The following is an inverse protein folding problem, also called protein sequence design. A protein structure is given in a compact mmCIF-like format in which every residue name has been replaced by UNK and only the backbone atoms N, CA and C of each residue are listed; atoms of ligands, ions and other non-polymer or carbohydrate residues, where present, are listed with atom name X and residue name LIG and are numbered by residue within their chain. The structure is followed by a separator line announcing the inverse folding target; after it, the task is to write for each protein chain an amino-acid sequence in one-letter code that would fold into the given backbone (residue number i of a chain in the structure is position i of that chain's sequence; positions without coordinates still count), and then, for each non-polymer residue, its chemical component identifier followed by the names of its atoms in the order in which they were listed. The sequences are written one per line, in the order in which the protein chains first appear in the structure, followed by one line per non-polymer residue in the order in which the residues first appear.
data_IF_989299734241
#
_entry.id   IF_989299734241
#
_cell.length_a   1.000
_cell.length_b   1.000
_cell.length_c   1.000
_cell.angle_alpha   90.00
_cell.angle_beta   90.00
_cell.angle_gamma   90.00
#
_symmetry.space_group_name_H-M   'P 1'
#
loop_
_entity.id
_entity.type
_entity.pdbx_description
1 polymer ?
#
# COMPACT_ATOMS: atom_id res chain seq x y z
N UNK A 1 -16.66 -5.97 -28.74
CA UNK A 1 -16.25 -4.94 -28.72
C UNK A 1 -15.14 -5.12 -27.00
N UNK A 2 -13.79 -5.07 -27.15
CA UNK A 2 -13.03 -5.34 -26.39
C UNK A 2 -13.02 -3.35 -25.51
N UNK A 3 -13.69 -3.75 -24.34
CA UNK A 3 -13.00 -2.19 -23.07
C UNK A 3 -11.90 -2.53 -22.61
N UNK A 4 -11.37 -2.12 -22.81
CA UNK A 4 -10.07 -1.82 -21.41
C UNK A 4 -10.17 -0.89 -20.14
N UNK A 5 -10.47 -1.39 -19.02
CA UNK A 5 -10.20 -0.89 -17.88
C UNK A 5 -9.13 -0.53 -17.59
N UNK A 6 -9.10 0.42 -17.35
CA UNK A 6 -7.51 0.86 -16.68
C UNK A 6 -7.97 1.43 -15.55
N UNK A 7 -6.86 0.60 -14.36
CA UNK A 7 -7.15 1.26 -13.10
C UNK A 7 -5.94 1.70 -12.36
N UNK A 8 -6.25 2.79 -11.87
CA UNK A 8 -4.97 3.86 -11.52
C UNK A 8 -4.74 3.04 -10.21
N UNK A 9 -3.81 2.94 -9.61
CA UNK A 9 -3.22 2.44 -8.50
C UNK A 9 -2.40 3.79 -7.55
N UNK A 10 -2.94 3.84 -6.10
CA UNK A 10 -2.13 4.44 -5.46
C UNK A 10 -1.28 4.15 -4.46
N UNK A 11 -0.43 4.41 -3.95
CA UNK A 11 0.55 4.08 -2.78
C UNK A 11 -0.10 5.08 -1.48
N UNK A 12 -0.92 4.47 -0.28
CA UNK A 12 -0.72 5.44 1.05
C UNK A 12 -0.39 4.83 1.98
N UNK A 13 0.17 5.68 3.13
CA UNK A 13 0.73 5.32 4.22
C UNK A 13 -0.35 5.74 5.12
N UNK A 14 0.11 5.26 6.58
CA UNK A 14 -1.18 5.50 7.75
C UNK A 14 -0.61 7.11 7.36
N UNK A 15 -1.43 7.55 8.43
CA UNK A 15 -1.50 9.17 8.98
C UNK A 15 -0.05 9.95 9.52
N UNK A 16 0.50 8.98 10.37
CA UNK A 16 1.60 9.12 11.23
C UNK A 16 3.07 8.87 11.13
N UNK A 17 3.07 8.05 9.55
CA UNK A 17 4.47 7.55 8.46
C UNK A 17 5.02 9.03 8.33
N UNK A 18 6.21 8.91 8.73
CA UNK A 18 7.11 10.20 8.20
C UNK A 18 7.27 10.65 6.62
N UNK A 19 7.16 9.36 6.19
CA UNK A 19 7.93 9.10 5.03
C UNK A 19 6.94 9.52 3.64
N UNK A 20 6.89 11.01 3.09
CA UNK A 20 6.32 11.32 2.31
C UNK A 20 6.11 10.83 1.01
N UNK A 21 7.50 10.41 0.39
CA UNK A 21 8.10 10.19 -1.14
C UNK A 21 7.84 8.42 -1.12
N UNK A 22 7.65 8.31 -1.97
CA UNK A 22 8.06 6.61 -2.48
C UNK A 22 9.69 6.44 -2.02
N UNK A 23 10.43 7.39 -2.80
CA UNK A 23 12.44 6.81 -2.20
C UNK A 23 12.56 6.86 -0.40
N UNK A 24 11.52 7.68 0.15
CA UNK A 24 11.98 7.68 1.44
C UNK A 24 11.41 6.55 2.29
N UNK A 25 9.95 5.68 1.68
CA UNK A 25 9.48 4.67 1.95
C UNK A 25 10.32 3.35 1.65
N UNK A 26 11.33 3.58 0.53
CA UNK A 26 12.01 2.23 0.15
C UNK A 26 13.07 2.55 0.86
N UNK A 27 13.88 3.69 1.09
CA UNK A 27 15.01 4.10 1.97
C UNK A 27 15.14 3.30 3.69
N UNK A 28 13.79 3.68 3.82
CA UNK A 28 12.91 2.99 5.03
C UNK A 28 12.84 1.72 5.47
N UNK A 29 12.19 0.84 4.21
CA UNK A 29 12.64 -0.50 3.98
C UNK A 29 13.62 -1.30 3.85
N UNK A 30 14.69 -0.35 3.18
CA UNK A 30 16.03 -0.76 3.33
C UNK A 30 16.78 -0.71 4.34
N UNK A 31 16.52 0.17 5.19
CA UNK A 31 17.37 0.64 6.45
C UNK A 31 16.95 -0.84 7.43
N UNK A 32 15.40 -0.73 7.48
CA UNK A 32 14.73 -1.90 8.40
C UNK A 32 13.97 -3.18 7.48
N UNK A 33 14.80 -3.96 7.00
CA UNK A 33 14.22 -5.16 6.45
C UNK A 33 13.17 -6.11 7.54
N UNK A 34 12.26 -6.07 6.42
CA UNK A 34 11.00 -7.04 7.25
C UNK A 34 10.41 -6.23 8.33
N UNK A 35 10.17 -4.99 8.64
CA UNK A 35 9.75 -4.07 9.82
C UNK A 35 8.31 -3.12 9.02
N UNK A 36 8.40 -2.56 8.07
CA UNK A 36 7.81 -2.11 7.22
C UNK A 36 6.78 -2.59 6.44
N UNK A 37 5.55 -2.85 7.11
CA UNK A 37 4.26 -3.53 6.60
C UNK A 37 3.76 -2.97 4.87
N UNK A 38 3.19 -3.94 4.34
CA UNK A 38 2.36 -3.62 3.54
C UNK A 38 1.06 -4.58 3.41
N UNK A 39 0.24 -4.07 3.54
CA UNK A 39 -1.16 -4.38 3.09
C UNK A 39 -1.42 -5.05 1.85
N UNK A 40 -2.66 -6.13 1.71
CA UNK A 40 -3.01 -6.29 0.58
C UNK A 40 -4.17 -6.90 0.45
N UNK A 41 -5.23 -6.44 -0.45
CA UNK A 41 -6.65 -7.32 -0.60
C UNK A 41 -6.69 -8.56 -0.67
N UNK A 42 -6.09 -9.21 -0.61
CA UNK A 42 -6.11 -10.86 -0.71
C UNK A 42 -5.12 -11.01 -1.98
N UNK A 43 -4.64 -12.72 -1.86
CA UNK A 43 -3.53 -13.05 -3.18
C UNK A 43 -4.08 -13.15 -4.30
N UNK A 44 -3.39 -12.61 -5.28
CA UNK A 44 -3.92 -12.61 -6.69
C UNK A 44 -4.73 -11.05 -6.95
N UNK A 45 -5.36 -10.24 -6.41
CA UNK A 45 -5.59 -8.99 -6.21
C UNK A 45 -4.28 -7.82 -6.99
N UNK A 46 -4.87 -7.02 -7.67
CA UNK A 46 -3.60 -5.81 -7.99
C UNK A 46 -3.01 -5.03 -6.76
N UNK A 47 -3.50 -4.60 -6.13
CA UNK A 47 -3.17 -4.99 -4.48
C UNK A 47 -1.63 -5.74 -4.21
N UNK A 48 -2.00 -6.64 -4.60
CA UNK A 48 -0.70 -7.79 -4.54
C UNK A 48 0.17 -8.17 -5.43
N UNK A 49 -0.27 -7.69 -6.29
CA UNK A 49 0.55 -7.41 -7.30
C UNK A 49 1.37 -6.21 -7.19
N UNK A 50 1.01 -5.11 -6.83
CA UNK A 50 1.91 -3.90 -7.23
C UNK A 50 3.07 -3.69 -5.98
N UNK A 51 2.45 -4.76 -4.48
CA UNK A 51 3.61 -5.24 -3.48
C UNK A 51 4.64 -5.71 -4.00
N UNK A 52 4.22 -7.13 -4.49
CA UNK A 52 5.06 -7.58 -4.96
C UNK A 52 6.82 -7.42 -6.33
N UNK A 53 5.63 -6.50 -7.15
CA UNK A 53 6.46 -5.70 -7.75
C UNK A 53 7.13 -5.04 -7.31
N UNK A 54 7.01 -3.34 -6.03
CA UNK A 54 7.68 -2.99 -5.33
C UNK A 54 8.79 -3.49 -4.72
N UNK A 55 8.61 -4.30 -4.12
CA UNK A 55 9.87 -5.44 -3.31
C UNK A 55 10.76 -5.85 -4.31
N UNK A 56 9.93 -6.50 -5.43
CA UNK A 56 10.86 -6.88 -6.61
C UNK A 56 11.86 -6.21 -7.20
N UNK A 57 11.24 -4.76 -7.75
CA UNK A 57 12.42 -3.84 -8.45
C UNK A 57 12.95 -3.14 -7.86
N UNK A 58 12.32 -2.98 -6.09
CA UNK A 58 13.43 -2.13 -5.44
C UNK A 58 14.42 -2.38 -4.42
N UNK A 59 14.21 -4.17 -4.81
CA UNK A 59 15.15 -4.75 -4.03
C UNK A 59 15.16 -4.41 -2.43
N UNK A 60 13.94 -4.34 -1.80
CA UNK A 60 13.66 -4.41 -0.60
C UNK A 60 12.66 -5.55 0.33
N UNK A 61 12.89 -5.52 1.21
CA UNK A 61 12.45 -6.60 2.35
C UNK A 61 11.04 -5.78 3.22
N UNK A 62 9.73 -5.95 2.64
CA UNK A 62 8.97 -5.20 3.01
C UNK A 62 7.51 -6.62 3.42
N UNK A 63 7.04 -6.55 4.90
CA UNK A 63 6.27 -7.67 5.25
C UNK A 63 4.71 -7.36 4.84
N UNK A 64 4.53 -7.84 4.20
CA UNK A 64 3.16 -8.40 3.24
C UNK A 64 1.90 -9.17 4.39
N UNK A 65 1.02 -7.92 4.33
CA UNK A 65 0.11 -8.31 5.29
C UNK A 65 -1.10 -8.89 4.58
N UNK A 66 -1.80 -9.79 4.96
CA UNK A 66 -3.19 -10.72 3.96
C UNK A 66 -4.26 -10.17 4.23
N UNK A 67 -5.19 -9.36 3.87
CA UNK A 67 -6.65 -9.97 4.11
C UNK A 67 -7.69 -10.23 3.00
N UNK A 68 -8.53 -10.11 3.25
CA UNK A 68 -9.97 -10.49 2.87
C UNK A 68 -10.70 -9.78 2.27
N UNK A 69 -10.31 -8.53 1.38
CA UNK A 69 -10.77 -6.91 0.84
C UNK A 69 -10.50 -6.12 1.09
N UNK A 70 -10.15 -4.88 0.77
CA UNK A 70 -10.19 -3.72 0.62
C UNK A 70 -10.63 -3.06 2.48
N UNK A 71 -11.85 -3.14 2.88
CA UNK A 71 -12.16 -2.49 4.16
C UNK A 71 -11.59 -2.86 5.35
N UNK A 72 -11.76 -4.19 5.66
CA UNK A 72 -10.03 -4.50 6.88
C UNK A 72 -8.89 -3.53 6.98
N UNK A 73 -8.44 -3.35 5.78
CA UNK A 73 -6.99 -2.70 5.00
C UNK A 73 -6.77 -1.36 5.88
N UNK A 74 -8.04 -0.74 5.65
CA UNK A 74 -8.57 0.65 5.83
C UNK A 74 -8.95 0.63 7.60
N UNK A 75 -8.98 -0.14 8.10
CA UNK A 75 -9.39 -0.52 9.25
C UNK A 75 -8.36 -0.60 10.54
N UNK A 76 -7.03 -1.11 9.72
CA UNK A 76 -5.53 -0.92 10.44
C UNK A 76 -4.74 -0.10 9.65
N UNK A 77 -4.93 0.09 8.69
CA UNK A 77 -4.64 1.71 8.06
C UNK A 77 -4.04 2.36 9.07
N UNK A 78 -5.63 3.05 9.21
CA UNK A 78 -6.32 4.12 10.53
C UNK A 78 -5.89 3.79 11.53
N UNK A 79 -5.77 2.88 11.73
CA UNK A 79 -5.49 2.30 12.90
C UNK A 79 -3.68 2.52 13.38
N UNK A 80 -2.92 2.62 12.35
CA UNK A 80 -1.45 2.54 12.42
C UNK A 80 -0.90 1.26 12.86
N UNK A 81 -1.73 0.22 12.54
CA UNK A 81 -1.39 -0.94 12.58
C UNK A 81 -0.57 -1.83 11.79
N UNK A 82 -1.07 -1.51 10.14
CA UNK A 82 -0.02 -1.55 9.00
C UNK A 82 0.49 0.00 8.55
N UNK A 83 1.73 -0.18 7.42
CA UNK A 83 2.46 1.01 7.29
C UNK A 83 2.00 1.32 5.94
N UNK A 84 1.69 0.83 5.11
CA UNK A 84 1.45 1.06 3.36
C UNK A 84 0.42 0.38 3.13
N UNK A 85 -0.67 0.98 2.15
CA UNK A 85 -1.47 0.16 1.20
C UNK A 85 -1.62 0.94 -0.03
N UNK A 86 -1.44 -0.49 -1.31
CA UNK A 86 -1.65 0.30 -2.21
C UNK A 86 -2.99 -0.11 -2.61
N UNK A 87 -3.96 1.13 -3.21
CA UNK A 87 -5.22 0.81 -3.62
C UNK A 87 -5.41 1.38 -4.70
N UNK A 88 -7.09 1.15 -5.58
CA UNK A 88 -7.82 2.09 -6.53
C UNK A 88 -7.90 3.47 -5.81
N UNK A 89 -7.10 4.31 -6.66
CA UNK A 89 -7.03 6.20 -6.81
C UNK A 89 -8.55 6.46 -6.01
N UNK A 90 -9.78 5.92 -7.05
CA UNK A 90 -10.66 6.89 -6.80
C UNK A 90 -11.15 5.96 -5.11
N UNK A 91 -10.64 4.73 -4.66
CA UNK A 91 -10.82 4.53 -3.48
C UNK A 91 -10.45 5.32 -2.40
N UNK A 92 -9.04 5.53 -2.59
CA UNK A 92 -7.95 5.82 -1.87
C UNK A 92 -8.56 7.79 -1.64
N UNK A 93 -8.61 8.08 -2.66
CA UNK A 93 -9.11 9.64 -2.78
C UNK A 93 -9.80 10.48 -1.30
N UNK A 94 -10.83 9.54 -1.11
CA UNK A 94 -11.37 10.44 0.41
C UNK A 94 -10.78 10.22 1.66
N UNK A 95 -9.74 9.57 1.18
CA UNK A 95 -8.60 9.23 2.82
C UNK A 95 -8.21 10.76 2.31
N UNK A 96 -7.20 10.18 1.67
CA UNK A 96 -5.89 11.49 1.14
C UNK A 96 -6.31 13.02 1.64
N UNK A 97 -7.37 12.80 1.35
CA UNK A 97 -8.42 14.46 0.87
C UNK A 97 -8.83 14.53 2.26
N UNK A 98 -8.84 14.16 3.13
CA UNK A 98 -9.00 13.91 4.74
C UNK A 98 -8.06 13.64 5.47
N UNK A 99 -6.97 13.75 4.78
CA UNK A 99 -5.53 13.86 5.85
C UNK A 99 -5.50 12.48 6.62
N UNK A 100 -6.44 11.59 6.41
CA UNK A 100 -6.26 10.11 7.16
C UNK A 100 -5.31 8.87 6.99
N UNK A 101 -4.46 9.09 5.63
CA UNK A 101 -3.70 8.08 5.48
C UNK A 101 -2.45 9.31 4.00
#
# INVERSE_FOLDING_TARGET
MLQSSAFTYTLVGRSDLSQSTLREVIDLARANPGKTTIATAGTGTGQHVMAVLLKRLANVDILEVQYKGVQPVYTDLLAGRVDLFFDNTTTARPFVESDRV
#
